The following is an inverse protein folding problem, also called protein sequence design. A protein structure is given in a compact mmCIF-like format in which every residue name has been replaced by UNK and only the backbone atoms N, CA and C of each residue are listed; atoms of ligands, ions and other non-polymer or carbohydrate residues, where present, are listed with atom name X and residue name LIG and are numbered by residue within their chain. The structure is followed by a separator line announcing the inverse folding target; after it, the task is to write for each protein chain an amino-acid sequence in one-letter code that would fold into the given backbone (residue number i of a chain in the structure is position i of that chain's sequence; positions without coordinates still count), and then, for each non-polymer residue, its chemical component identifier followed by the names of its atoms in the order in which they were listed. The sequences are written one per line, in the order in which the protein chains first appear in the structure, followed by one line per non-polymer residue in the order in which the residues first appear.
data_IF_105684970806
#
_entry.id   IF_105684970806
#
_cell.length_a   1.000
_cell.length_b   1.000
_cell.length_c   1.000
_cell.angle_alpha   90.00
_cell.angle_beta   90.00
_cell.angle_gamma   90.00
#
_symmetry.space_group_name_H-M   'P 1'
#
loop_
_entity.id
_entity.type
_entity.pdbx_description
1 polymer ?
#
# COMPACT_ATOMS: atom_id res chain seq x y z
N UNK A 1 20.43 4.31 -2.24
CA UNK A 1 20.26 3.39 -3.88
C UNK A 1 21.01 4.10 -4.75
N UNK A 2 20.96 2.99 -5.53
CA UNK A 2 22.38 3.12 -6.43
C UNK A 2 21.52 3.46 -7.83
N UNK A 3 22.60 4.47 -8.83
CA UNK A 3 22.32 4.62 -9.85
C UNK A 3 21.34 4.32 -10.55
N UNK A 4 21.93 2.58 -10.91
CA UNK A 4 20.77 1.50 -11.67
C UNK A 4 19.25 1.34 -10.97
N UNK A 5 19.13 1.21 -9.60
CA UNK A 5 18.04 1.27 -8.98
C UNK A 5 17.19 2.38 -9.16
N UNK A 6 17.63 3.55 -8.84
CA UNK A 6 16.65 4.71 -9.62
C UNK A 6 16.45 4.75 -10.97
N UNK A 7 17.18 3.63 -12.05
CA UNK A 7 16.38 3.96 -13.33
C UNK A 7 14.81 2.79 -13.46
N UNK A 8 15.69 1.94 -12.92
CA UNK A 8 14.04 0.91 -12.59
C UNK A 8 13.19 1.39 -12.33
N UNK A 9 13.32 2.08 -10.82
CA UNK A 9 12.07 2.53 -10.43
C UNK A 9 11.52 3.46 -11.22
N UNK A 10 12.36 4.50 -11.82
CA UNK A 10 11.74 5.11 -12.82
C UNK A 10 10.91 4.43 -14.09
N UNK A 11 10.78 3.39 -14.21
CA UNK A 11 10.53 2.95 -15.27
C UNK A 11 9.20 2.05 -14.93
N UNK A 12 9.42 1.85 -13.68
CA UNK A 12 7.95 1.09 -13.13
C UNK A 12 7.14 2.29 -12.93
N UNK A 13 7.51 3.11 -12.45
CA UNK A 13 6.47 4.44 -12.01
C UNK A 13 5.90 4.64 -13.31
N UNK A 14 7.01 5.14 -14.86
CA UNK A 14 6.02 5.69 -15.93
C UNK A 14 5.29 4.65 -16.06
N UNK A 15 5.92 3.23 -16.57
CA UNK A 15 4.90 1.96 -17.19
C UNK A 15 3.82 1.92 -16.01
N UNK A 16 3.41 2.07 -15.09
CA UNK A 16 2.15 2.21 -14.18
C UNK A 16 1.64 3.45 -14.25
N UNK A 17 2.16 4.09 -14.41
CA UNK A 17 1.41 5.72 -14.76
C UNK A 17 0.23 6.03 -16.16
N UNK A 18 1.58 4.74 -17.13
CA UNK A 18 0.84 4.74 -18.51
C UNK A 18 -0.09 3.91 -18.75
N UNK A 19 0.09 3.10 -17.77
CA UNK A 19 -0.84 1.85 -18.31
C UNK A 19 -1.94 1.30 -17.26
N UNK A 20 -1.84 1.73 -16.50
CA UNK A 20 -2.53 1.33 -14.89
C UNK A 20 -3.43 3.21 -14.66
N UNK A 21 -4.38 3.45 -14.87
CA UNK A 21 -4.93 4.06 -14.70
C UNK A 21 -5.42 4.32 -13.08
N UNK A 22 -5.76 3.68 -12.51
CA UNK A 22 -5.63 2.81 -11.55
C UNK A 22 -4.80 3.76 -9.97
N UNK A 23 -3.23 3.53 -10.79
CA UNK A 23 -1.88 3.44 -10.17
C UNK A 23 -1.46 2.08 -9.49
N UNK A 24 -2.37 1.27 -9.50
CA UNK A 24 -2.14 -0.43 -9.61
C UNK A 24 -2.00 -1.34 -10.35
N UNK A 25 -0.70 -2.01 -10.18
CA UNK A 25 -0.40 -2.97 -11.56
C UNK A 25 0.06 -4.11 -10.80
N UNK A 26 0.02 -4.81 -11.62
CA UNK A 26 0.45 -6.49 -11.50
C UNK A 26 1.71 -6.79 -11.39
N UNK A 27 2.55 -7.23 -10.18
CA UNK A 27 4.46 -7.42 -10.32
C UNK A 27 4.69 -8.18 -11.49
N UNK A 28 3.56 -9.09 -11.87
CA UNK A 28 3.74 -10.11 -13.66
C UNK A 28 3.99 -9.00 -14.80
N UNK A 29 3.02 -8.20 -14.92
CA UNK A 29 2.86 -7.02 -16.16
C UNK A 29 4.48 -6.76 -16.08
N UNK A 30 5.19 -6.30 -15.04
CA UNK A 30 6.78 -5.36 -14.95
C UNK A 30 7.85 -6.38 -15.00
N UNK A 31 7.63 -7.53 -14.94
CA UNK A 31 8.75 -8.83 -15.44
C UNK A 31 9.17 -9.13 -16.77
N UNK A 32 8.40 -8.51 -17.89
CA UNK A 32 8.17 -8.24 -19.19
C UNK A 32 9.11 -7.23 -19.43
N UNK A 33 9.61 -6.23 -18.89
CA UNK A 33 10.39 -4.89 -19.00
C UNK A 33 11.47 -5.27 -17.97
N UNK A 34 11.46 -5.64 -16.71
CA UNK A 34 12.52 -5.95 -15.45
C UNK A 34 12.96 -7.13 -15.23
N UNK A 35 13.70 -7.68 -15.53
CA UNK A 35 14.24 -9.18 -15.38
C UNK A 35 15.58 -8.90 -14.88
N UNK A 36 16.46 -9.86 -13.86
CA UNK A 36 15.59 -10.72 -13.19
C UNK A 36 14.55 -10.36 -11.89
N UNK A 37 13.04 -11.32 -11.79
CA UNK A 37 12.54 -10.80 -11.08
C UNK A 37 13.35 -10.38 -9.39
N UNK A 38 14.14 -11.01 -9.15
CA UNK A 38 15.02 -10.16 -7.99
C UNK A 38 15.52 -8.67 -8.44
N UNK A 39 15.98 -8.63 -9.61
CA UNK A 39 15.99 -7.03 -9.71
C UNK A 39 14.42 -5.99 -9.22
N UNK A 40 13.18 -6.21 -9.74
CA UNK A 40 12.36 -5.57 -9.49
C UNK A 40 11.87 -5.78 -8.22
N UNK A 41 12.06 -7.01 -7.27
CA UNK A 41 11.73 -7.16 -5.84
C UNK A 41 12.98 -6.19 -5.04
N UNK A 42 14.26 -6.11 -5.32
CA UNK A 42 14.91 -5.18 -4.85
C UNK A 42 14.66 -3.88 -5.12
N UNK A 43 14.37 -3.54 -6.37
CA UNK A 43 13.47 -2.18 -6.33
C UNK A 43 12.56 -1.55 -5.57
N UNK A 44 11.43 -2.26 -5.55
CA UNK A 44 10.24 -2.04 -5.16
C UNK A 44 11.11 -2.34 -3.22
N UNK A 45 11.95 -3.04 -2.87
CA UNK A 45 12.35 -2.83 -1.42
C UNK A 45 12.29 -1.52 -1.10
N UNK A 46 13.28 -1.12 -1.73
CA UNK A 46 13.85 0.48 -1.23
C UNK A 46 13.37 1.41 -2.05
N UNK A 47 12.10 1.16 -2.89
CA UNK A 47 11.19 2.59 -3.68
C UNK A 47 10.47 3.15 -2.69
N UNK A 48 10.20 4.74 -2.89
CA UNK A 48 9.94 5.66 -2.08
C UNK A 48 8.80 6.15 -3.22
N UNK A 49 8.54 4.97 -4.45
CA UNK A 49 6.92 5.76 -5.07
C UNK A 49 6.14 4.55 -5.56
N UNK A 50 6.76 3.78 -4.86
CA UNK A 50 6.12 2.42 -5.53
C UNK A 50 6.30 1.77 -4.21
N UNK A 51 4.56 1.22 -3.82
CA UNK A 51 4.69 -0.26 -2.86
C UNK A 51 4.10 -0.96 -2.65
N UNK A 52 4.12 -2.26 -2.51
CA UNK A 52 3.33 -3.78 -2.64
C UNK A 52 2.24 -3.40 -1.97
N UNK A 53 1.45 -3.86 -2.76
CA UNK A 53 -0.23 -3.88 -2.26
C UNK A 53 -0.75 -5.19 -2.84
N UNK A 54 -0.66 -5.74 -1.20
CA UNK A 54 -1.32 -7.39 -1.51
C UNK A 54 -0.27 -7.96 -1.94
N UNK A 55 -0.32 -9.37 -2.11
CA UNK A 55 0.39 -10.33 -2.93
C UNK A 55 1.31 -9.97 -4.20
N UNK A 56 0.68 -9.49 -4.79
CA UNK A 56 0.71 -9.13 -6.14
C UNK A 56 0.67 -8.30 -7.43
N UNK A 57 0.28 -7.14 -6.24
CA UNK A 57 0.12 -5.73 -6.82
C UNK A 57 1.30 -4.61 -6.49
N UNK A 58 1.83 -3.75 -7.05
CA UNK A 58 1.90 -2.57 -6.52
C UNK A 58 0.79 -1.64 -6.89
N UNK A 59 1.32 -0.12 -6.26
CA UNK A 59 0.54 0.93 -5.98
C UNK A 59 1.41 1.82 -5.84
N UNK A 60 1.05 2.81 -6.54
CA UNK A 60 2.26 4.41 -6.90
C UNK A 60 1.79 4.93 -5.27
N UNK A 61 2.72 5.70 -4.52
CA UNK A 61 2.68 6.23 -3.48
C UNK A 61 1.45 7.25 -3.26
N UNK A 62 1.77 8.02 -4.53
CA UNK A 62 0.30 9.74 -4.80
C UNK A 62 -0.67 9.24 -4.66
N UNK A 63 -0.80 7.50 -4.90
CA UNK A 63 -2.45 7.41 -4.84
C UNK A 63 -3.12 6.99 -3.37
N UNK A 64 -1.80 6.77 -2.16
CA UNK A 64 -1.94 6.49 -1.26
C UNK A 64 -2.33 7.58 0.15
N UNK A 65 -2.01 9.25 -1.00
CA UNK A 65 -2.52 10.31 -0.17
C UNK A 65 -3.24 10.67 0.62
N UNK A 66 -3.82 10.65 2.10
CA UNK A 66 -4.54 10.55 2.26
C UNK A 66 -4.94 12.03 2.98
N UNK A 67 -6.33 12.57 3.37
CA UNK A 67 -6.51 13.64 3.93
C UNK A 67 -6.24 13.34 5.26
N UNK A 68 -5.84 14.67 5.96
CA UNK A 68 -5.52 14.99 7.29
C UNK A 68 -6.54 14.56 8.33
N UNK A 69 -7.73 14.86 8.17
CA UNK A 69 -8.98 14.03 8.80
C UNK A 69 -8.79 12.93 8.81
N UNK A 70 -9.10 11.99 7.93
CA UNK A 70 -9.07 11.05 7.51
C UNK A 70 -7.97 9.74 8.11
N UNK A 71 -7.03 10.41 8.37
CA UNK A 71 -5.37 10.31 9.19
C UNK A 71 -6.02 10.47 10.56
N UNK A 72 -6.69 10.97 11.29
CA UNK A 72 -6.60 11.32 12.77
C UNK A 72 -7.79 9.94 13.04
N UNK A 73 -8.75 9.94 12.28
CA UNK A 73 -9.60 9.23 11.96
C UNK A 73 -9.49 7.56 12.59
N UNK A 74 -8.80 7.47 11.82
CA UNK A 74 -7.59 5.97 11.25
C UNK A 74 -6.76 5.62 12.41
N UNK A 75 -6.20 6.82 12.84
CA UNK A 75 -4.77 7.01 13.58
C UNK A 75 -6.19 6.88 15.01
N UNK A 76 -7.18 7.57 15.96
CA UNK A 76 -7.44 7.31 16.77
C UNK A 76 -8.45 5.83 17.09
N UNK A 77 -8.95 5.07 15.89
CA UNK A 77 -9.16 4.05 15.85
C UNK A 77 -8.24 2.94 15.96
N UNK A 78 -7.01 2.87 15.62
CA UNK A 78 -5.99 1.86 15.38
C UNK A 78 -5.51 1.95 16.88
N UNK A 79 -5.47 3.16 17.66
CA UNK A 79 -4.65 3.38 18.94
C UNK A 79 -5.94 2.94 19.92
N UNK A 80 -7.30 3.28 19.63
CA UNK A 80 -8.28 2.12 20.58
C UNK A 80 -7.98 0.76 20.24
N UNK A 81 -7.90 0.41 19.13
CA UNK A 81 -7.69 -1.63 19.17
C UNK A 81 -6.53 -1.75 19.65
N UNK A 82 -5.41 -1.07 19.24
CA UNK A 82 -4.33 -1.90 19.92
C UNK A 82 -4.46 -1.69 21.48
N UNK A 83 -4.62 -0.66 21.86
CA UNK A 83 -4.81 -0.80 23.34
C UNK A 83 -5.79 -1.93 24.25
N UNK A 84 -6.73 -2.54 23.02
CA UNK A 84 -7.16 -3.57 23.54
C UNK A 84 -6.40 -5.12 23.38
N UNK A 85 -5.91 -4.97 22.65
CA UNK A 85 -4.57 -6.28 21.96
C UNK A 85 -5.35 -6.99 21.78
N UNK A 86 -4.43 -8.45 20.51
CA UNK A 86 -5.17 -9.46 19.76
C UNK A 86 -5.53 -9.08 18.41
N UNK A 87 -5.19 -7.74 17.60
CA UNK A 87 -5.76 -7.89 16.46
C UNK A 87 -5.20 -8.10 15.50
N UNK A 88 -5.97 -8.66 14.54
CA UNK A 88 -5.20 -9.39 13.15
C UNK A 88 -5.81 -7.67 11.74
N UNK A 89 -4.75 -7.67 11.03
CA UNK A 89 -4.94 -7.31 9.82
C UNK A 89 -6.22 -7.63 9.46
N UNK A 90 -6.34 -8.75 9.13
CA UNK A 90 -8.01 -9.72 9.19
C UNK A 90 -9.34 -9.06 10.08
N UNK A 91 -8.92 -9.32 11.35
CA UNK A 91 -10.19 -9.12 12.04
C UNK A 91 -10.10 -7.18 12.22
N UNK A 92 -9.18 -6.81 12.01
CA UNK A 92 -9.20 -4.99 12.02
C UNK A 92 -10.11 -4.86 10.23
N UNK A 93 -9.55 -5.26 9.45
CA UNK A 93 -10.32 -5.71 8.10
C UNK A 93 -12.24 -5.52 8.19
N UNK A 94 -12.32 -6.30 8.83
CA UNK A 94 -13.46 -6.74 9.03
C UNK A 94 -14.57 -5.75 9.76
N UNK A 95 -14.06 -5.57 11.10
CA UNK A 95 -14.63 -4.22 11.83
C UNK A 95 -14.76 -2.94 11.01
N UNK A 96 -13.52 -2.59 10.40
CA UNK A 96 -13.76 -1.19 9.44
C UNK A 96 -14.24 -1.21 8.29
N UNK A 97 -15.06 -2.50 8.26
CA UNK A 97 -16.38 -2.52 6.65
C UNK A 97 -17.42 -2.44 7.36
N UNK A 98 -17.33 -2.49 8.87
CA UNK A 98 -18.81 -2.23 9.46
C UNK A 98 -18.87 -0.77 9.60
N UNK A 99 -18.30 -0.17 10.30
CA UNK A 99 -18.07 1.64 9.93
C UNK A 99 -18.02 1.60 8.97
N UNK A 100 -19.16 3.01 9.09
CA UNK A 100 -19.53 3.78 7.54
C UNK A 100 -17.69 4.29 7.03
N UNK A 101 -17.47 5.49 8.14
CA UNK A 101 -16.64 6.33 7.98
C UNK A 101 -15.44 5.87 7.23
N UNK A 102 -14.68 4.44 8.65
CA UNK A 102 -13.48 3.66 7.81
C UNK A 102 -13.71 3.08 6.81
N UNK A 103 -15.29 2.75 5.98
CA UNK A 103 -15.21 1.37 5.08
C UNK A 103 -15.14 2.78 3.87
N UNK A 104 -15.11 3.64 4.21
CA UNK A 104 -15.84 5.22 2.84
C UNK A 104 -13.90 5.20 3.00
N UNK A 105 -12.82 5.55 3.78
CA UNK A 105 -11.59 5.43 3.68
C UNK A 105 -10.74 4.08 2.77
N UNK A 106 -11.29 3.19 3.60
CA UNK A 106 -10.20 1.50 2.69
C UNK A 106 -11.16 2.28 1.46
N UNK A 107 -12.45 1.87 0.91
CA UNK A 107 -13.02 2.34 -0.35
C UNK A 107 -12.21 3.18 -1.28
N UNK A 108 -12.44 4.39 -1.08
CA UNK A 108 -11.44 5.06 -1.34
C UNK A 108 -9.61 5.14 -1.77
N UNK A 109 -9.23 4.13 -1.07
CA UNK A 109 -7.68 3.75 -1.07
C UNK A 109 -7.98 2.29 -2.21
N UNK A 110 -8.86 1.85 -2.27
CA UNK A 110 -8.88 -0.02 -2.98
C UNK A 110 -8.39 -0.53 -1.90
N UNK A 111 -8.42 -0.36 -0.56
CA UNK A 111 -8.56 -1.24 0.59
C UNK A 111 -9.41 -2.47 0.49
N UNK A 112 -9.14 -3.35 -0.34
CA UNK A 112 -10.69 -4.86 -0.25
C UNK A 112 -10.14 -5.69 0.19
N UNK A 113 -8.59 -5.95 1.05
CA UNK A 113 -8.67 -6.80 1.91
C UNK A 113 -7.29 -7.25 3.29
N UNK A 114 -6.79 -7.95 3.63
CA UNK A 114 -6.48 -7.37 4.91
C UNK A 114 -4.73 -6.99 4.56
N UNK A 115 -4.22 -8.10 3.64
CA UNK A 115 -2.98 -7.55 3.12
C UNK A 115 -2.70 -6.26 2.45
N UNK A 116 -3.69 -5.76 1.68
CA UNK A 116 -3.78 -4.11 1.37
C UNK A 116 -3.64 -3.63 2.59
N UNK A 117 -4.98 -3.68 3.74
CA UNK A 117 -4.71 -2.83 4.72
C UNK A 117 -3.63 -3.03 5.45
N UNK A 118 -2.77 -4.07 5.44
CA UNK A 118 -1.38 -4.23 6.47
C UNK A 118 -0.44 -3.01 5.41
N UNK A 119 -0.44 -3.49 4.19
CA UNK A 119 0.29 -2.34 3.48
C UNK A 119 0.08 -0.87 3.85
N UNK A 120 -1.23 -0.70 4.09
CA UNK A 120 -2.11 0.66 3.79
C UNK A 120 -1.55 1.58 5.06
N UNK A 121 -1.48 0.30 6.07
CA UNK A 121 -0.97 1.35 7.85
C UNK A 121 0.33 1.01 8.09
N UNK A 122 0.92 0.10 7.30
CA UNK A 122 2.47 0.18 7.67
C UNK A 122 3.43 1.76 7.01
N UNK A 123 2.78 1.66 5.55
CA UNK A 123 3.14 3.18 5.02
C UNK A 123 2.64 4.60 5.76
N UNK A 124 1.33 4.31 6.07
CA UNK A 124 0.77 5.88 6.92
C UNK A 124 1.22 5.89 8.62
N UNK A 125 1.48 4.93 8.97
CA UNK A 125 2.07 4.63 10.46
C UNK A 125 2.71 3.77 10.89
N UNK A 126 3.53 4.09 10.39
CA UNK A 126 4.81 2.80 10.37
C UNK A 126 5.05 2.71 11.95
N UNK A 127 4.80 3.69 12.91
CA UNK A 127 5.01 3.54 14.33
C UNK A 127 3.91 2.60 15.35
N UNK A 128 3.13 1.87 14.55
CA UNK A 128 1.91 0.93 14.39
C UNK A 128 2.20 -0.55 14.09
N UNK A 129 2.24 -0.94 15.38
CA UNK A 129 2.92 -2.47 15.29
C UNK A 129 2.02 -3.67 15.94
N UNK A 130 0.96 -4.21 15.08
CA UNK A 130 -0.25 -4.70 15.19
C UNK A 130 0.37 -6.12 14.92
#
# INVERSE_FOLDING_TARGET
MDDQQVEVEKQIVSYIRTNCSSGICFKEELLSMISPKSNLDYTIAGSSQVIEWGERQLILTEKLVMRPTDKKILFAYLKKECEYGGHTFDSLFNKMKVDRRLFSILKGKKVDDSEKLASFLTWHFPEINI
#
